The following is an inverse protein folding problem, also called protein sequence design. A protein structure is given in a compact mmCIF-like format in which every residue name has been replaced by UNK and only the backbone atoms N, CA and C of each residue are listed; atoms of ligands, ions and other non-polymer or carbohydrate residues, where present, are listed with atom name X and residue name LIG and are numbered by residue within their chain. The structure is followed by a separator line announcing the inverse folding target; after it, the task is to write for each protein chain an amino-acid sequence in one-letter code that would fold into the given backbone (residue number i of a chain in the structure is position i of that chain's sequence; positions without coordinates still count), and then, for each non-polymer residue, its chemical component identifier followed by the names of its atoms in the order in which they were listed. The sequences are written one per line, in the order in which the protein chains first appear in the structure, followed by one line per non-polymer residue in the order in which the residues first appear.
data_IF_724129484908
#
_entry.id   IF_724129484908
#
_cell.length_a   1.000
_cell.length_b   1.000
_cell.length_c   1.000
_cell.angle_alpha   90.00
_cell.angle_beta   90.00
_cell.angle_gamma   90.00
#
_symmetry.space_group_name_H-M   'P 1'
#
loop_
_entity.id
_entity.type
_entity.pdbx_description
1 polymer ?
#
# COMPACT_ATOMS: atom_id res chain seq x y z
N UNK A 1 -29.19 28.07 47.99
CA UNK A 1 -29.95 29.55 46.59
C UNK A 1 -28.92 30.39 46.65
N UNK A 2 -28.74 30.89 45.63
CA UNK A 2 -27.92 32.26 44.84
C UNK A 2 -27.50 32.63 42.99
N UNK A 3 -28.47 32.54 42.65
CA UNK A 3 -28.80 33.16 41.26
C UNK A 3 -27.81 34.75 41.27
N UNK A 4 -27.02 35.01 40.33
CA UNK A 4 -27.78 36.02 39.65
C UNK A 4 -27.88 35.64 37.87
N UNK A 5 -28.52 35.87 37.60
CA UNK A 5 -28.82 35.80 35.59
C UNK A 5 -27.96 37.04 35.55
N UNK A 6 -26.96 36.99 34.19
CA UNK A 6 -27.12 38.29 33.65
C UNK A 6 -27.35 37.98 31.75
N UNK A 7 -28.48 37.83 30.97
CA UNK A 7 -28.84 37.84 29.70
C UNK A 7 -28.13 39.23 29.11
N UNK A 8 -26.91 39.02 28.41
CA UNK A 8 -27.04 40.17 27.07
C UNK A 8 -26.58 39.27 25.90
N UNK A 9 -28.17 39.52 25.25
CA UNK A 9 -28.14 38.77 23.69
C UNK A 9 -27.91 39.80 22.75
N UNK A 10 -27.02 39.82 21.87
CA UNK A 10 -26.49 40.25 20.42
C UNK A 10 -25.56 39.80 19.70
N UNK A 11 -26.62 39.23 18.62
CA UNK A 11 -25.68 38.52 17.26
C UNK A 11 -24.75 39.13 16.79
N UNK A 12 -23.52 38.14 17.26
CA UNK A 12 -22.37 39.27 16.19
C UNK A 12 -21.70 37.82 14.88
N UNK A 13 -22.00 37.99 14.06
CA UNK A 13 -21.60 37.19 13.14
C UNK A 13 -20.23 36.47 13.35
N UNK A 14 -20.20 35.15 13.15
CA UNK A 14 -19.11 34.10 12.60
C UNK A 14 -18.67 33.94 11.02
N UNK A 15 -17.38 35.00 11.38
CA UNK A 15 -16.62 34.65 10.28
C UNK A 15 -15.14 34.24 11.23
N UNK A 16 -14.81 32.69 11.31
CA UNK A 16 -13.56 32.54 11.73
C UNK A 16 -12.69 32.24 10.82
N UNK A 17 -11.71 33.08 10.45
CA UNK A 17 -10.74 32.94 10.19
C UNK A 17 -9.50 31.94 10.58
N UNK A 18 -9.26 31.21 10.08
CA UNK A 18 -7.88 29.83 9.82
C UNK A 18 -8.12 29.15 8.72
N UNK A 19 -7.24 29.03 7.85
CA UNK A 19 -5.42 29.51 8.25
C UNK A 19 -4.88 28.61 7.20
N UNK A 20 -4.19 29.08 6.91
CA UNK A 20 -3.48 28.23 5.50
C UNK A 20 -1.98 27.20 6.13
N UNK A 21 -2.53 26.27 6.71
CA UNK A 21 -1.67 25.48 6.14
C UNK A 21 -1.87 24.09 5.37
N UNK A 22 -1.35 24.18 4.52
CA UNK A 22 0.30 23.93 4.73
C UNK A 22 1.08 22.44 4.01
N UNK A 23 1.44 22.53 2.83
CA UNK A 23 2.04 21.34 2.65
C UNK A 23 1.33 19.64 2.34
N UNK A 24 0.54 19.58 0.89
CA UNK A 24 0.47 18.39 0.30
C UNK A 24 1.90 17.94 0.31
N UNK A 25 2.07 16.86 1.17
CA UNK A 25 3.27 15.83 0.93
C UNK A 25 3.11 15.13 -0.17
N UNK A 26 3.35 15.13 -1.49
CA UNK A 26 3.47 14.08 -2.47
C UNK A 26 4.19 13.38 -2.14
N UNK A 27 3.68 11.85 -2.10
CA UNK A 27 4.96 10.72 -2.17
C UNK A 27 5.73 10.54 -3.21
N UNK A 28 6.71 10.73 -3.22
CA UNK A 28 7.71 10.50 -4.37
C UNK A 28 7.20 9.42 -5.53
N UNK A 29 7.16 10.19 -6.44
CA UNK A 29 6.82 8.97 -7.97
C UNK A 29 7.87 8.10 -8.03
N UNK A 30 8.40 7.06 -7.66
CA UNK A 30 9.82 6.09 -8.67
C UNK A 30 9.68 6.67 -9.83
N UNK A 31 10.87 7.09 -10.34
CA UNK A 31 11.21 7.33 -11.23
C UNK A 31 11.12 6.55 -12.23
N UNK A 32 10.61 6.30 -13.45
CA UNK A 32 10.67 5.34 -14.51
C UNK A 32 11.89 4.87 -15.00
N UNK A 33 12.75 4.35 -14.27
CA UNK A 33 14.30 4.19 -14.94
C UNK A 33 13.77 2.83 -15.81
N UNK A 34 13.76 3.21 -17.30
CA UNK A 34 13.64 2.45 -18.37
C UNK A 34 15.08 1.10 -18.26
N UNK A 35 14.24 -0.11 -17.81
CA UNK A 35 15.13 -1.18 -18.30
C UNK A 35 14.27 -2.11 -19.54
N UNK A 36 14.30 -2.37 -20.11
CA UNK A 36 13.56 -3.04 -20.84
C UNK A 36 14.23 -4.56 -21.09
N UNK A 37 13.37 -4.82 -20.19
CA UNK A 37 13.36 -6.90 -20.51
C UNK A 37 12.03 -7.71 -19.90
N UNK A 38 11.45 -7.73 -20.75
CA UNK A 38 10.85 -9.14 -21.18
C UNK A 38 9.56 -8.14 -20.83
N UNK A 39 8.84 -7.64 -22.27
CA UNK A 39 7.55 -7.52 -22.44
C UNK A 39 6.64 -9.10 -22.03
N UNK A 40 6.87 -9.75 -21.06
CA UNK A 40 5.94 -10.14 -20.61
C UNK A 40 4.54 -9.54 -20.56
N UNK A 41 3.72 -10.68 -21.49
CA UNK A 41 2.12 -9.68 -21.67
C UNK A 41 1.51 -9.24 -20.39
N UNK A 42 1.00 -8.18 -20.45
CA UNK A 42 0.04 -7.80 -19.87
C UNK A 42 -0.95 -8.74 -19.08
N UNK A 43 -0.77 -9.79 -18.55
CA UNK A 43 -0.95 -10.87 -17.74
C UNK A 43 -2.11 -9.77 -16.98
N UNK A 44 -3.62 -10.49 -17.32
CA UNK A 44 -4.52 -10.12 -16.32
C UNK A 44 -4.60 -10.71 -14.92
N UNK A 45 -3.96 -10.81 -14.33
CA UNK A 45 -3.53 -11.18 -13.01
C UNK A 45 -3.29 -10.07 -11.75
N UNK A 46 -4.34 -10.45 -10.91
CA UNK A 46 -4.46 -9.18 -9.79
C UNK A 46 -3.04 -9.07 -9.54
N UNK A 47 -2.62 -7.73 -9.36
CA UNK A 47 -1.53 -7.01 -8.08
C UNK A 47 -1.23 -6.71 -7.06
N UNK A 48 -0.75 -7.22 -6.02
CA UNK A 48 -0.63 -6.74 -4.26
C UNK A 48 0.32 -5.34 -4.67
N UNK A 49 0.23 -4.80 -2.82
CA UNK A 49 0.84 -4.04 -3.25
C UNK A 49 2.74 -3.65 -3.77
N UNK A 50 3.29 -4.53 -3.59
CA UNK A 50 4.84 -4.67 -4.21
C UNK A 50 4.27 -4.62 -5.95
N UNK A 51 3.13 -4.42 -6.60
CA UNK A 51 3.31 -4.49 -7.74
C UNK A 51 3.73 -5.95 -8.59
N UNK A 52 3.20 -7.12 -7.40
CA UNK A 52 3.71 -8.39 -7.32
C UNK A 52 2.33 -8.98 -8.25
N UNK A 53 2.25 -10.78 -8.73
CA UNK A 53 1.34 -11.33 -8.70
C UNK A 53 0.54 -11.69 -7.33
N UNK A 54 -0.69 -11.57 -6.89
CA UNK A 54 -1.03 -11.95 -6.32
C UNK A 54 -2.13 -13.12 -5.97
N UNK A 55 -1.74 -14.06 -5.59
CA UNK A 55 -2.52 -14.87 -5.74
C UNK A 55 -2.96 -15.35 -4.05
N UNK A 56 -4.72 -15.66 -3.94
CA UNK A 56 -5.25 -15.87 -3.51
C UNK A 56 -6.24 -17.22 -3.16
N UNK A 57 -6.17 -17.86 -1.78
CA UNK A 57 -6.87 -19.11 -1.50
C UNK A 57 -7.34 -18.52 -0.04
N UNK A 58 -8.64 -18.83 -0.20
CA UNK A 58 -9.60 -17.80 1.35
C UNK A 58 -9.29 -16.90 1.72
N UNK A 59 -8.83 -16.65 3.05
CA UNK A 59 -8.17 -15.71 3.63
C UNK A 59 -6.58 -15.65 3.69
N UNK A 60 -5.62 -16.45 3.28
CA UNK A 60 -4.89 -16.66 2.66
C UNK A 60 -4.30 -16.07 1.70
N UNK A 61 -3.23 -15.20 1.56
CA UNK A 61 -2.46 -14.79 0.11
C UNK A 61 -1.25 -14.58 0.01
N UNK A 62 -0.85 -14.78 -1.12
CA UNK A 62 0.61 -14.39 -1.19
C UNK A 62 0.71 -13.75 -2.64
N UNK A 63 1.67 -12.24 -2.21
CA UNK A 63 1.84 -11.54 -3.64
C UNK A 63 3.40 -11.92 -3.81
N UNK A 64 3.72 -12.44 -5.12
CA UNK A 64 4.71 -13.11 -5.63
C UNK A 64 5.43 -11.91 -6.69
N UNK A 65 6.79 -11.33 -6.23
CA UNK A 65 7.27 -10.67 -7.18
C UNK A 65 8.93 -11.41 -7.34
N UNK A 66 9.39 -10.71 -8.71
CA UNK A 66 10.89 -11.36 -9.57
C UNK A 66 12.03 -10.14 -8.96
N UNK A 67 13.12 -10.14 -8.89
CA UNK A 67 13.89 -9.19 -8.68
C UNK A 67 15.10 -9.77 -9.19
N UNK A 68 15.57 -8.79 -9.66
CA UNK A 68 16.82 -9.17 -10.94
C UNK A 68 18.11 -8.14 -11.24
N UNK A 69 17.89 -6.78 -10.39
CA UNK A 69 18.25 -5.75 -10.88
C UNK A 69 19.53 -5.95 -10.07
N UNK A 70 21.16 -6.00 -10.82
CA UNK A 70 22.43 -5.96 -9.85
C UNK A 70 22.86 -7.31 -9.37
N UNK A 71 21.79 -7.94 -9.06
CA UNK A 71 21.73 -9.17 -8.56
C UNK A 71 21.18 -10.45 -9.03
N UNK A 72 21.37 -12.29 -8.99
CA UNK A 72 20.84 -12.92 -10.02
C UNK A 72 19.40 -12.77 -9.36
N UNK A 73 18.67 -13.53 -10.12
CA UNK A 73 17.14 -13.45 -9.86
C UNK A 73 16.59 -14.04 -8.45
N UNK A 74 15.95 -13.07 -7.71
CA UNK A 74 15.20 -13.25 -6.47
C UNK A 74 14.04 -13.76 -6.20
N UNK A 75 13.04 -14.67 -6.32
CA UNK A 75 11.10 -13.99 -5.79
C UNK A 75 11.25 -13.92 -4.23
N UNK A 76 10.54 -12.45 -4.27
CA UNK A 76 10.02 -12.10 -3.09
C UNK A 76 8.60 -12.65 -3.33
N UNK A 77 8.25 -12.76 -1.66
CA UNK A 77 6.99 -12.84 -1.65
C UNK A 77 6.33 -13.18 -0.04
N UNK A 78 5.56 -12.02 0.10
CA UNK A 78 4.36 -11.44 0.44
C UNK A 78 3.26 -12.27 1.20
N UNK A 79 3.43 -12.82 2.21
CA UNK A 79 2.43 -13.60 3.03
C UNK A 79 1.15 -12.27 3.53
N UNK A 80 -0.35 -12.80 3.53
CA UNK A 80 -1.30 -11.88 4.05
C UNK A 80 -1.87 -13.37 4.47
N UNK A 81 -2.97 -12.61 5.94
CA UNK A 81 -4.19 -13.09 6.06
C UNK A 81 -5.08 -12.19 6.22
N UNK A 82 -6.54 -12.25 6.03
CA UNK A 82 -7.17 -11.21 6.06
C UNK A 82 -6.75 -10.27 5.30
N UNK A 83 -6.36 -9.68 4.68
CA UNK A 83 -5.89 -8.87 4.15
C UNK A 83 -4.67 -8.34 4.70
N UNK A 84 -4.30 -8.60 5.84
CA UNK A 84 -2.95 -8.08 7.01
C UNK A 84 -1.89 -8.83 6.21
N UNK A 85 -0.58 -8.27 5.97
CA UNK A 85 0.95 -8.84 6.65
C UNK A 85 0.68 -9.82 7.41
N UNK A 86 1.51 -11.21 6.99
CA UNK A 86 1.85 -11.97 8.38
C UNK A 86 3.56 -11.97 8.19
N UNK A 87 3.77 -12.53 9.41
CA UNK A 87 5.31 -12.68 9.42
C UNK A 87 5.85 -13.35 8.18
N UNK A 88 6.97 -13.33 7.51
CA UNK A 88 7.20 -14.85 6.60
C UNK A 88 7.81 -16.15 7.18
N UNK A 89 8.62 -15.99 8.67
CA UNK A 89 8.91 -16.79 8.74
C UNK A 89 7.65 -17.52 9.83
N UNK A 90 6.16 -17.20 9.66
CA UNK A 90 5.23 -18.16 10.29
C UNK A 90 4.91 -18.88 9.59
N UNK A 91 5.58 -19.20 7.69
CA UNK A 91 4.93 -19.52 6.62
C UNK A 91 5.86 -20.23 6.21
N UNK A 92 5.50 -21.99 6.00
CA UNK A 92 6.01 -22.89 5.64
C UNK A 92 5.93 -22.66 3.84
N UNK A 93 6.75 -22.31 2.79
CA UNK A 93 7.02 -21.99 1.46
C UNK A 93 7.33 -22.84 0.81
N UNK A 94 6.84 -23.49 -0.08
CA UNK A 94 7.67 -24.20 -1.47
C UNK A 94 7.54 -23.82 -2.63
N UNK A 95 8.75 -22.77 -3.34
CA UNK A 95 8.87 -22.39 -4.76
C UNK A 95 8.97 -23.80 -5.86
N UNK A 96 8.29 -23.92 -6.68
CA UNK A 96 8.97 -24.76 -7.47
C UNK A 96 8.92 -24.22 -9.33
N UNK A 97 10.33 -23.80 -9.47
CA UNK A 97 10.01 -23.87 -10.98
C UNK A 97 10.50 -24.86 -12.10
N UNK A 98 9.36 -25.08 -12.70
CA UNK A 98 9.80 -25.80 -14.33
C UNK A 98 9.88 -24.62 -15.28
N UNK A 99 11.61 -25.07 -15.70
CA UNK A 99 11.56 -24.37 -17.15
C UNK A 99 11.61 -25.58 -17.83
N UNK A 100 10.92 -24.62 -19.07
CA UNK A 100 10.46 -25.57 -20.08
C UNK A 100 11.54 -25.90 -21.20
N UNK A 101 12.92 -25.90 -21.40
CA UNK A 101 13.43 -26.48 -22.08
C UNK A 101 13.38 -25.72 -23.44
#
# INVERSE_FOLDING_TARGET
MNHPLNRRVAPLAAVFLLGLIGACGEPPKPDASDTDHGEATVEDYVRGPHNGRLLEDGAFALEMTIFETGVPPQYRIYPYKDGAPLDPSSVDLTVKLHRLG
#
